data_IF_977020925409
#
_entry.id   IF_977020925409
#
_cell.length_a   1.000
_cell.length_b   1.000
_cell.length_c   1.000
_cell.angle_alpha   90.00
_cell.angle_beta   90.00
_cell.angle_gamma   90.00
#
_symmetry.space_group_name_H-M   'P 1'
#
loop_
_entity.id
_entity.type
_entity.pdbx_description
1 polymer ?
#
# COMPACT_ATOMS: atom_id res chain seq x y z
N UNK A 1 -18.21 10.83 -23.40
CA UNK A 1 -18.57 10.27 -22.16
C UNK A 1 -18.36 9.19 -21.34
N UNK A 2 -17.17 9.37 -20.53
CA UNK A 2 -16.76 7.78 -20.02
C UNK A 2 -17.46 7.41 -18.62
N UNK A 3 -18.38 6.80 -18.45
CA UNK A 3 -19.04 6.67 -17.53
C UNK A 3 -17.62 5.83 -16.59
N UNK A 4 -17.39 6.42 -15.54
CA UNK A 4 -16.34 5.85 -14.54
C UNK A 4 -17.45 5.35 -13.79
N UNK A 5 -17.80 4.35 -13.27
CA UNK A 5 -18.44 3.60 -12.23
C UNK A 5 -17.31 3.57 -10.77
N UNK A 6 -18.23 4.64 -10.30
CA UNK A 6 -17.42 5.08 -8.64
C UNK A 6 -17.37 3.78 -8.03
N UNK A 7 -15.72 3.65 -7.35
CA UNK A 7 -15.87 2.35 -7.06
C UNK A 7 -15.70 2.97 -5.24
N UNK A 8 -16.57 2.55 -4.17
CA UNK A 8 -16.27 3.41 -3.33
C UNK A 8 -15.69 1.58 -2.58
N UNK A 9 -14.84 2.45 -1.28
CA UNK A 9 -14.17 1.39 -0.16
C UNK A 9 -15.05 1.40 0.95
N UNK A 10 -15.36 0.26 1.02
CA UNK A 10 -16.63 -0.26 2.19
C UNK A 10 -15.76 -0.60 3.35
N UNK A 11 -14.56 -0.88 3.29
CA UNK A 11 -14.18 -2.16 4.39
C UNK A 11 -12.63 -1.00 4.45
N UNK A 12 -11.85 -1.22 5.61
CA UNK A 12 -10.49 -1.48 5.53
C UNK A 12 -10.19 -2.28 6.07
N UNK A 13 -9.21 -3.36 6.62
CA UNK A 13 -8.29 -4.16 7.04
C UNK A 13 -6.89 -4.37 7.20
N UNK A 14 -6.26 -4.01 8.07
CA UNK A 14 -4.97 -4.49 8.42
C UNK A 14 -4.57 -5.27 9.18
N UNK A 15 -3.64 -6.37 9.29
CA UNK A 15 -3.89 -7.41 10.07
C UNK A 15 -4.74 -8.12 11.05
N UNK A 16 -6.14 -8.33 10.32
CA UNK A 16 -7.42 -8.30 10.71
C UNK A 16 -8.01 -7.28 12.11
N UNK A 17 -7.19 -6.17 11.77
CA UNK A 17 -8.15 -4.52 11.99
C UNK A 17 -8.71 -3.98 11.73
N UNK A 18 -9.77 -3.61 11.96
CA UNK A 18 -10.65 -2.82 10.84
C UNK A 18 -10.24 -1.47 11.27
N UNK A 19 -9.73 -0.86 10.31
CA UNK A 19 -9.67 0.55 10.20
C UNK A 19 -10.66 1.69 9.58
N UNK A 20 -11.14 2.75 10.35
CA UNK A 20 -12.02 3.96 9.81
C UNK A 20 -11.47 4.21 8.53
N UNK A 21 -12.42 4.19 7.74
CA UNK A 21 -12.22 5.07 6.04
C UNK A 21 -12.02 6.19 6.29
N UNK A 22 -11.07 6.83 5.89
CA UNK A 22 -10.54 8.41 5.99
C UNK A 22 -11.66 9.35 4.50
N UNK A 23 -12.09 10.16 5.14
CA UNK A 23 -12.72 10.90 4.16
C UNK A 23 -11.78 11.69 2.98
N UNK A 24 -12.44 10.67 1.52
CA UNK A 24 -12.23 11.11 0.81
C UNK A 24 -11.16 9.75 0.08
N UNK A 25 -10.70 9.37 0.56
CA UNK A 25 -10.14 7.86 0.37
C UNK A 25 -10.48 7.67 -0.75
N UNK A 26 -11.46 7.01 -0.84
CA UNK A 26 -12.45 6.74 -2.45
C UNK A 26 -11.90 7.32 -3.52
N UNK A 27 -12.13 8.33 -2.80
CA UNK A 27 -11.61 9.69 -4.46
C UNK A 27 -10.35 9.71 -5.01
N UNK A 28 -9.44 9.54 -3.64
CA UNK A 28 -7.97 9.90 -3.69
C UNK A 28 -7.33 8.62 -4.39
N UNK A 29 -8.11 6.85 -4.10
CA UNK A 29 -7.94 6.05 -5.20
C UNK A 29 -8.27 6.10 -6.42
N UNK A 30 -9.68 6.61 -6.72
CA UNK A 30 -9.93 6.66 -8.12
C UNK A 30 -8.92 7.53 -8.76
N UNK A 31 -8.85 8.43 -8.22
CA UNK A 31 -8.29 9.23 -9.08
C UNK A 31 -6.15 8.99 -9.32
N UNK A 32 -5.59 7.78 -8.49
CA UNK A 32 -4.60 7.55 -8.33
C UNK A 32 -4.35 6.39 -9.24
N UNK A 33 -5.75 5.66 -9.87
CA UNK A 33 -5.75 4.82 -10.90
C UNK A 33 -5.27 3.38 -10.27
N UNK A 34 -5.44 3.18 -8.84
CA UNK A 34 -4.75 1.84 -8.32
C UNK A 34 -6.27 0.62 -8.57
N UNK A 35 -7.45 1.51 -9.11
CA UNK A 35 -8.45 0.27 -9.33
C UNK A 35 -8.40 0.08 -11.10
N UNK A 36 -8.46 -1.42 -11.24
CA UNK A 36 -8.26 -2.04 -12.23
C UNK A 36 -9.18 -3.41 -12.44
N UNK A 37 -10.54 -2.40 -12.90
CA UNK A 37 -11.79 -3.76 -13.14
C UNK A 37 -11.44 -5.22 -13.75
N UNK A 38 -11.21 -6.32 -13.38
CA UNK A 38 -11.70 -7.46 -14.20
C UNK A 38 -9.88 -7.68 -14.12
N UNK A 39 -9.05 -7.64 -13.41
CA UNK A 39 -7.70 -8.16 -13.31
C UNK A 39 -7.98 -8.82 -11.92
N UNK A 40 -7.13 -10.20 -12.35
CA UNK A 40 -6.83 -11.05 -11.80
C UNK A 40 -5.96 -10.46 -10.27
N UNK A 41 -6.32 -10.54 -8.99
CA UNK A 41 -5.61 -9.78 -7.78
C UNK A 41 -4.08 -10.62 -8.41
N UNK A 42 -3.69 -9.36 -7.84
CA UNK A 42 -1.68 -9.86 -7.82
C UNK A 42 -1.64 -9.99 -6.51
N UNK A 43 -1.11 -11.42 -6.79
CA UNK A 43 -1.00 -11.62 -5.08
C UNK A 43 0.58 -10.89 -5.39
N UNK A 44 0.90 -9.70 -4.29
CA UNK A 44 2.22 -9.39 -3.98
C UNK A 44 2.87 -10.11 -3.46
N UNK A 45 3.92 -11.06 -3.62
CA UNK A 45 4.91 -11.98 -2.97
C UNK A 45 5.86 -10.76 -2.08
N UNK A 46 5.07 -10.59 -0.85
CA UNK A 46 5.67 -9.65 -0.33
C UNK A 46 7.10 -9.61 0.35
N UNK A 47 7.44 -11.54 0.40
CA UNK A 47 8.76 -12.33 1.17
C UNK A 47 9.70 -11.82 -0.25
N UNK A 48 9.54 -11.79 -1.57
CA UNK A 48 10.22 -11.30 -2.87
C UNK A 48 10.93 -10.54 -2.74
N UNK A 49 9.56 -9.14 -2.39
CA UNK A 49 9.84 -8.19 -2.69
C UNK A 49 10.33 -7.72 -1.51
N UNK A 50 10.79 -8.07 -0.31
CA UNK A 50 11.57 -7.56 0.83
C UNK A 50 12.60 -8.12 0.81
N UNK A 51 12.98 -9.65 0.07
CA UNK A 51 14.11 -9.57 0.12
C UNK A 51 15.38 -8.71 -0.44
N UNK A 52 14.95 -7.76 -1.21
CA UNK A 52 14.80 -6.80 -2.31
C UNK A 52 15.82 -5.64 -0.48
N UNK A 53 15.63 -5.84 0.33
CA UNK A 53 15.86 -4.64 1.03
C UNK A 53 16.82 -4.93 2.20
N UNK A 54 17.32 -4.13 3.20
CA UNK A 54 17.88 -4.87 4.06
C UNK A 54 17.18 -4.13 4.88
N UNK A 55 16.67 -4.10 6.29
CA UNK A 55 15.74 -3.87 7.56
C UNK A 55 16.82 -3.89 8.60
N UNK A 56 16.50 -2.14 9.07
CA UNK A 56 17.12 -2.33 10.19
C UNK A 56 16.48 -1.81 11.08
N UNK A 57 16.14 -1.57 12.45
CA UNK A 57 15.29 -0.83 13.48
C UNK A 57 16.11 -0.27 14.46
N UNK A 58 15.81 1.41 14.22
CA UNK A 58 16.65 2.05 15.43
C UNK A 58 16.03 2.86 15.95
N UNK A 59 16.64 3.90 16.59
CA UNK A 59 15.75 4.28 17.81
C UNK A 59 16.60 5.79 17.92
N UNK A 60 15.89 6.71 16.91
CA UNK A 60 16.30 8.00 16.63
C UNK A 60 15.33 9.27 17.55
N UNK A 61 15.65 9.94 18.02
CA UNK A 61 14.95 11.17 18.59
C UNK A 61 13.69 10.22 19.10
N UNK A 62 14.30 9.41 20.10
CA UNK A 62 13.25 9.08 20.82
C UNK A 62 11.97 7.99 20.40
N UNK A 63 12.02 7.85 19.11
CA UNK A 63 11.52 6.87 18.37
C UNK A 63 11.90 5.62 17.23
N UNK A 64 11.08 4.33 17.34
CA UNK A 64 11.13 3.47 17.43
C UNK A 64 11.08 3.49 15.47
N UNK A 65 11.77 3.63 14.58
CA UNK A 65 11.69 3.77 13.51
C UNK A 65 12.60 2.42 12.78
N UNK A 66 11.75 1.62 11.67
CA UNK A 66 11.92 0.96 10.56
C UNK A 66 12.89 1.05 9.36
N UNK A 67 13.81 0.86 9.13
CA UNK A 67 14.26 1.51 7.74
C UNK A 67 14.67 0.45 6.79
N UNK A 68 14.00 0.25 5.51
CA UNK A 68 14.27 -0.70 4.41
C UNK A 68 14.75 -0.30 3.51
N UNK A 69 16.22 -0.26 3.50
CA UNK A 69 17.06 -0.05 2.85
C UNK A 69 16.84 -0.88 1.19
N UNK A 70 16.70 -0.47 0.17
CA UNK A 70 16.99 -1.22 -0.83
C UNK A 70 18.49 -1.67 -1.36
N UNK A 71 18.54 -3.07 -1.31
CA UNK A 71 20.05 -3.40 -2.04
C UNK A 71 20.09 -3.67 -3.89
N UNK A 72 19.19 -2.70 -4.49
CA UNK A 72 19.56 -2.99 -6.06
C UNK A 72 20.11 -2.18 -6.65
N UNK A 73 20.90 -1.90 -7.63
CA UNK A 73 21.08 -0.90 -8.22
C UNK A 73 20.62 -0.03 -8.57
N UNK A 74 20.63 1.70 -8.03
CA UNK A 74 19.86 2.40 -8.96
C UNK A 74 20.08 2.36 -10.30
N UNK A 75 19.10 2.06 -11.02
CA UNK A 75 19.35 2.56 -12.31
C UNK A 75 18.85 3.28 -12.99
#
# INVERSE_FOLDING_TARGET
MIIREGIEVTRITLDGYELPIPEGYSEFLLRSGYWRYGEEVEKINRDEILSNYEREVVMEDGKLCTNLIYKGKVK
#
